data_IF_652896688844
#
_entry.id   IF_652896688844
#
_cell.length_a   1.000
_cell.length_b   1.000
_cell.length_c   1.000
_cell.angle_alpha   90.00
_cell.angle_beta   90.00
_cell.angle_gamma   90.00
#
_symmetry.space_group_name_H-M   'P 1'
#
loop_
_entity.id
_entity.type
_entity.pdbx_description
1 polymer ?
#
# COMPACT_ATOMS: atom_id res chain seq x y z
N UNK A 1 16.98 -2.05 11.55
CA UNK A 1 16.21 -2.32 10.74
C UNK A 1 15.50 -1.15 10.14
N UNK A 2 14.99 -0.66 8.99
CA UNK A 2 14.39 0.76 8.30
C UNK A 2 13.03 0.38 8.51
N UNK A 3 12.79 1.15 9.29
CA UNK A 3 10.79 1.19 8.96
C UNK A 3 10.58 0.84 7.32
N UNK A 4 9.58 0.46 7.02
CA UNK A 4 9.49 0.24 5.93
C UNK A 4 7.68 0.43 5.79
N UNK A 5 6.69 0.98 5.30
CA UNK A 5 5.47 1.06 5.40
C UNK A 5 4.98 0.84 3.47
N UNK A 6 4.44 0.08 3.02
CA UNK A 6 4.15 -0.66 2.10
C UNK A 6 2.46 -0.18 1.81
N UNK A 7 2.32 0.76 1.09
CA UNK A 7 0.73 0.64 0.58
C UNK A 7 -0.03 -0.49 -0.45
N UNK A 8 -1.00 -0.53 -0.29
CA UNK A 8 -2.20 -2.36 -0.84
C UNK A 8 -2.62 -1.37 -2.30
N UNK A 9 -3.59 -0.85 -1.99
CA UNK A 9 -4.18 -0.61 -3.25
C UNK A 9 -3.00 -0.06 -5.01
N UNK A 10 -3.66 -0.74 -5.72
CA UNK A 10 -2.34 0.03 -6.60
C UNK A 10 -0.83 -0.71 -6.57
N UNK A 11 -0.16 -1.20 -5.56
CA UNK A 11 0.92 -1.56 -4.69
C UNK A 11 0.87 -3.02 -5.23
N UNK A 12 -0.05 -3.84 -3.86
CA UNK A 12 -0.07 -5.22 -3.91
C UNK A 12 -1.02 -5.95 -4.90
N UNK A 13 -2.22 -5.28 -4.89
CA UNK A 13 -3.01 -5.71 -5.57
C UNK A 13 -3.63 -4.51 -6.31
N UNK A 14 -4.21 -4.73 -7.91
CA UNK A 14 -4.39 -3.72 -8.96
C UNK A 14 -6.17 -3.68 -8.56
N UNK A 15 -6.33 -3.06 -7.63
CA UNK A 15 -7.72 -2.56 -7.42
C UNK A 15 -8.27 -2.07 -8.07
N UNK A 16 -7.93 -0.46 -7.59
CA UNK A 16 -8.23 0.83 -8.15
C UNK A 16 -9.35 0.76 -9.78
N UNK A 17 -8.40 0.58 -10.45
CA UNK A 17 -9.27 0.25 -11.93
C UNK A 17 -10.93 -0.37 -11.73
N UNK A 18 -10.81 -1.73 -11.07
CA UNK A 18 -11.86 -2.55 -11.12
C UNK A 18 -13.09 -1.62 -10.15
N UNK A 19 -12.57 -1.07 -8.99
CA UNK A 19 -13.60 -0.62 -7.59
C UNK A 19 -13.74 1.45 -8.85
N UNK A 20 -12.82 1.68 -9.33
CA UNK A 20 -13.42 2.91 -10.45
C UNK A 20 -14.81 2.67 -11.10
N UNK A 21 -14.06 1.34 -11.76
CA UNK A 21 -15.36 0.73 -12.67
C UNK A 21 -17.07 0.52 -12.55
N UNK A 22 -17.00 -0.32 -11.26
CA UNK A 22 -17.80 -0.96 -10.31
C UNK A 22 -18.55 0.93 -9.90
N UNK A 23 -17.80 1.20 -9.21
CA UNK A 23 -18.28 2.45 -8.94
C UNK A 23 -19.16 3.53 -9.38
N UNK A 24 -18.51 3.60 -10.87
CA UNK A 24 -19.21 4.32 -12.18
C UNK A 24 -20.88 3.62 -12.75
N UNK A 25 -20.98 2.49 -12.37
CA UNK A 25 -22.22 1.78 -12.93
C UNK A 25 -23.19 2.06 -12.16
N UNK A 26 -23.20 2.98 -10.83
CA UNK A 26 -24.35 3.19 -9.95
C UNK A 26 -24.09 3.84 -9.18
N UNK A 27 -22.85 4.10 -8.36
CA UNK A 27 -22.14 4.65 -7.55
C UNK A 27 -21.45 5.81 -7.31
N UNK A 28 -21.26 6.86 -6.77
CA UNK A 28 -20.04 7.64 -6.63
C UNK A 28 -18.94 7.25 -6.17
N UNK A 29 -18.02 7.41 -6.17
CA UNK A 29 -16.35 7.47 -5.29
C UNK A 29 -16.71 7.51 -4.09
N UNK A 30 -16.86 8.58 -4.03
CA UNK A 30 -17.09 9.74 -2.99
C UNK A 30 -18.46 8.82 -1.49
N UNK A 31 -19.46 8.03 -2.13
CA UNK A 31 -20.31 7.40 -1.28
C UNK A 31 -19.71 6.48 -0.13
N UNK A 32 -19.96 7.05 1.00
CA UNK A 32 -19.87 5.95 2.01
C UNK A 32 -20.40 4.79 1.95
N UNK A 33 -22.20 5.24 1.36
CA UNK A 33 -22.88 3.61 1.91
C UNK A 33 -22.22 2.66 0.84
N UNK A 34 -21.73 3.54 -0.57
CA UNK A 34 -21.18 1.77 -1.74
C UNK A 34 -20.08 1.48 -0.66
N UNK A 35 -18.99 2.18 -0.38
CA UNK A 35 -17.87 1.74 0.25
C UNK A 35 -17.96 0.34 1.68
N UNK A 36 -19.38 0.52 2.55
CA UNK A 36 -19.98 -0.17 3.42
C UNK A 36 -20.74 -1.27 2.67
N UNK A 37 -21.16 -1.52 1.47
CA UNK A 37 -22.10 -2.61 1.05
C UNK A 37 -21.01 -2.96 -0.23
N UNK A 38 -20.11 -2.77 -0.14
CA UNK A 38 -19.47 -3.20 -1.79
C UNK A 38 -18.64 -4.34 -1.01
N UNK A 39 -19.07 -5.46 -2.04
CA UNK A 39 -17.97 -6.80 -1.68
C UNK A 39 -16.63 -6.77 -2.19
N UNK A 40 -15.97 -6.47 -1.09
CA UNK A 40 -14.35 -6.32 -1.64
C UNK A 40 -13.89 -7.73 -1.47
N UNK A 41 -14.31 -8.55 -1.25
CA UNK A 41 -13.81 -10.06 -1.82
C UNK A 41 -13.49 -10.49 -3.19
N UNK A 42 -14.43 -9.81 -3.74
CA UNK A 42 -14.69 -9.35 -5.41
C UNK A 42 -13.63 -9.10 -6.11
N UNK A 43 -12.53 -7.97 -5.22
CA UNK A 43 -10.89 -7.39 -5.85
C UNK A 43 -10.20 -7.90 -5.07
N UNK A 44 -10.37 -8.83 -3.78
CA UNK A 44 -9.31 -9.26 -2.90
C UNK A 44 -8.87 -10.61 -3.04
N UNK A 45 -8.03 -10.77 -4.24
CA UNK A 45 -8.24 -12.16 -5.03
C UNK A 45 -6.21 -11.90 -5.49
N UNK A 46 -5.87 -13.05 -5.61
CA UNK A 46 -4.38 -13.30 -5.97
C UNK A 46 -4.35 -13.10 -7.32
N UNK A 47 -5.35 -13.20 -8.42
CA UNK A 47 -5.11 -12.95 -9.83
C UNK A 47 -4.99 -11.53 -9.86
N UNK A 48 -4.95 -10.41 -9.23
CA UNK A 48 -4.67 -8.94 -9.36
C UNK A 48 -3.75 -8.72 -8.38
N UNK A 49 -2.47 -9.67 -8.00
CA UNK A 49 -1.24 -9.13 -7.33
C UNK A 49 -0.30 -8.25 -8.70
N UNK A 50 -0.09 -7.58 -8.38
CA UNK A 50 1.11 -6.86 -9.08
C UNK A 50 2.17 -7.07 -9.07
N UNK A 51 2.67 -7.35 -9.59
CA UNK A 51 4.93 -7.63 -10.42
C UNK A 51 5.21 -8.84 -9.03
N UNK A 52 4.74 -9.74 -8.79
CA UNK A 52 5.03 -10.92 -7.75
C UNK A 52 4.57 -9.96 -6.30
N UNK A 53 4.17 -9.32 -6.22
CA UNK A 53 4.15 -8.43 -4.92
C UNK A 53 4.67 -9.32 -3.56
N UNK A 54 3.79 -10.25 -3.41
CA UNK A 54 3.91 -11.26 -2.25
C UNK A 54 5.29 -11.75 -1.82
N UNK A 55 5.51 -12.54 -2.94
CA UNK A 55 7.39 -12.76 -3.17
C UNK A 55 8.15 -12.04 -2.67
N UNK A 56 7.80 -10.96 -3.71
CA UNK A 56 8.91 -9.65 -3.14
C UNK A 56 8.91 -9.14 -1.67
N UNK A 57 7.42 -9.23 -0.71
CA UNK A 57 7.30 -8.74 0.33
C UNK A 57 8.02 -9.78 1.20
N UNK A 58 7.88 -11.15 0.60
CA UNK A 58 8.84 -12.40 1.70
C UNK A 58 10.42 -12.04 1.52
N UNK A 59 10.77 -12.04 0.01
CA UNK A 59 12.27 -11.00 0.30
C UNK A 59 12.45 -10.27 1.17
N UNK A 60 11.76 -9.38 1.10
CA UNK A 60 11.91 -8.01 2.07
C UNK A 60 12.07 -8.12 3.38
N UNK A 61 11.65 -8.87 4.03
CA UNK A 61 11.31 -9.65 5.45
C UNK A 61 12.66 -10.46 5.49
N UNK A 62 12.74 -11.48 4.46
CA UNK A 62 13.90 -12.31 4.88
C UNK A 62 15.53 -11.82 4.69
N UNK A 63 15.23 -10.49 3.79
CA UNK A 63 16.30 -9.30 3.71
C UNK A 63 17.27 -8.92 5.21
N UNK A 64 16.29 -9.34 6.18
CA UNK A 64 16.80 -8.51 7.47
C UNK A 64 16.68 -7.10 7.75
N UNK A 65 16.48 -6.03 6.49
CA UNK A 65 16.93 -4.69 6.08
C UNK A 65 15.70 -4.02 6.85
N UNK A 66 14.60 -4.45 6.54
CA UNK A 66 13.25 -3.93 7.27
C UNK A 66 12.64 -4.28 8.27
N UNK A 67 11.94 -3.34 8.97
CA UNK A 67 10.71 -3.60 9.26
C UNK A 67 9.65 -3.09 8.50
N UNK A 68 8.82 -4.28 8.07
CA UNK A 68 7.55 -4.58 7.25
C UNK A 68 6.75 -4.77 7.59
N UNK A 69 5.94 -3.43 6.93
CA UNK A 69 3.88 -3.10 7.88
C UNK A 69 3.50 -2.85 6.05
N UNK A 70 2.17 -3.03 6.59
CA UNK A 70 1.40 -2.84 5.87
C UNK A 70 0.34 -1.55 6.15
N UNK A 71 0.60 -0.25 4.86
CA UNK A 71 -0.56 0.67 5.72
C UNK A 71 -1.09 1.39 4.30
N UNK A 72 -2.60 1.24 4.67
CA UNK A 72 -3.40 1.19 3.60
C UNK A 72 -4.83 1.99 4.11
N UNK A 73 -5.28 2.83 3.31
CA UNK A 73 -6.28 3.88 3.31
C UNK A 73 -7.56 2.70 3.18
N UNK A 74 -8.55 3.09 4.37
CA UNK A 74 -9.72 2.39 3.88
C UNK A 74 -10.92 3.36 4.46
N UNK A 75 -12.19 2.96 3.64
CA UNK A 75 -13.25 4.17 3.37
C UNK A 75 -14.28 3.24 4.41
N UNK A 76 -14.07 1.98 4.85
CA UNK A 76 -15.29 1.22 5.91
C UNK A 76 -14.22 0.49 6.48
N UNK A 77 -15.08 0.19 7.97
CA UNK A 77 -14.73 -1.15 9.08
C UNK A 77 -14.61 -2.19 8.34
N UNK A 78 -15.85 -2.79 7.14
CA UNK A 78 -15.31 -3.92 6.31
C UNK A 78 -14.15 -3.69 5.80
N UNK A 79 -13.95 -2.59 4.52
CA UNK A 79 -12.68 -2.63 3.93
C UNK A 79 -11.52 -3.19 4.52
N UNK A 80 -11.47 -2.64 5.86
CA UNK A 80 -9.99 -3.14 6.64
C UNK A 80 -10.16 -4.09 7.15
N UNK A 81 -11.22 -5.26 7.52
CA UNK A 81 -11.39 -5.88 7.77
C UNK A 81 -10.87 -7.13 6.88
N UNK A 82 -11.93 -7.09 6.01
CA UNK A 82 -11.73 -7.65 4.52
C UNK A 82 -10.07 -7.50 3.82
N UNK A 83 -9.29 -6.55 4.11
CA UNK A 83 -8.15 -6.51 3.75
C UNK A 83 -7.35 -6.85 4.33
N UNK A 84 -7.11 -7.47 5.79
CA UNK A 84 -7.05 -7.95 6.77
C UNK A 84 -6.74 -9.33 6.92
N UNK A 85 -8.21 -10.11 6.63
CA UNK A 85 -8.22 -11.16 6.03
C UNK A 85 -7.31 -11.88 5.08
N UNK A 86 -7.78 -11.27 3.98
CA UNK A 86 -6.49 -10.93 2.78
C UNK A 86 -4.78 -11.15 2.73
N UNK A 87 -4.21 -10.59 3.57
CA UNK A 87 -3.19 -10.02 4.27
C UNK A 87 -2.62 -10.99 4.90
N UNK A 88 -3.16 -11.57 5.93
CA UNK A 88 -3.22 -12.91 6.53
C UNK A 88 -3.57 -14.24 5.80
N UNK A 89 -3.67 -14.22 4.87
CA UNK A 89 -3.73 -15.49 4.32
C UNK A 89 -2.47 -15.74 3.64
N UNK A 90 -1.13 -14.80 3.10
CA UNK A 90 -0.69 -14.66 2.87
C UNK A 90 0.67 -14.48 3.49
N UNK A 91 0.89 -13.46 4.95
CA UNK A 91 1.43 -12.96 5.95
C UNK A 91 0.90 -13.02 6.88
N UNK A 92 1.23 -13.95 8.17
CA UNK A 92 0.82 -14.21 9.74
C UNK A 92 1.10 -13.61 10.33
N UNK A 93 2.58 -12.60 10.36
CA UNK A 93 2.92 -11.97 11.56
C UNK A 93 3.59 -10.01 11.18
N UNK A 94 3.01 -9.97 9.68
CA UNK A 94 3.52 -8.59 9.07
C UNK A 94 2.35 -7.44 9.91
N UNK A 95 2.85 -6.25 10.32
CA UNK A 95 1.84 -5.63 10.69
C UNK A 95 0.96 -4.83 10.07
N UNK A 96 -0.29 -5.06 10.23
CA UNK A 96 -1.14 -3.83 8.97
C UNK A 96 -1.99 -2.84 9.51
N UNK A 97 -1.78 -2.13 9.35
CA UNK A 97 -2.47 -0.65 9.72
C UNK A 97 -3.06 -0.14 8.88
N UNK A 98 -4.47 0.17 9.36
CA UNK A 98 -5.89 0.75 8.85
C UNK A 98 -5.92 2.00 8.98
N UNK A 99 -5.75 3.56 7.83
CA UNK A 99 -6.21 4.53 7.86
C UNK A 99 -6.94 4.90 7.45
N UNK A 100 -8.60 5.44 8.35
CA UNK A 100 -9.13 6.12 7.71
C UNK A 100 -8.83 6.95 7.06
N UNK A 101 -9.78 6.86 5.33
CA UNK A 101 -9.56 7.95 4.40
C UNK A 101 -9.09 9.18 4.39
N UNK A 102 -10.18 10.20 5.53
CA UNK A 102 -9.77 11.61 5.95
C UNK A 102 -8.93 11.45 6.51
N UNK A 103 -8.27 10.74 7.32
CA UNK A 103 -6.80 10.92 7.84
C UNK A 103 -5.36 10.91 6.74
N UNK A 104 -4.58 11.55 7.51
CA UNK A 104 -2.99 11.21 6.63
C UNK A 104 -2.56 10.04 6.97
N UNK A 105 -2.19 9.50 6.31
CA UNK A 105 -0.72 8.25 6.96
C UNK A 105 0.18 8.78 7.64
N UNK A 106 0.44 9.92 7.68
CA UNK A 106 1.38 10.37 8.40
C UNK A 106 0.84 10.62 10.21
N UNK A 107 0.13 10.41 10.20
CA UNK A 107 -0.46 10.42 11.67
C UNK A 107 -0.85 9.31 12.32
N UNK A 108 -0.71 8.27 11.31
CA UNK A 108 -0.74 6.74 11.62
C UNK A 108 0.14 6.02 12.79
N UNK A 109 1.66 6.63 12.15
CA UNK A 109 2.78 5.80 12.55
C UNK A 109 4.20 7.11 12.51
N UNK A 110 4.96 6.68 13.09
CA UNK A 110 6.47 7.70 13.14
C UNK A 110 6.64 7.50 11.74
N UNK A 111 6.64 8.98 11.20
CA UNK A 111 6.96 8.84 9.89
C UNK A 111 8.58 9.40 9.40
N UNK A 112 9.16 10.32 10.20
CA UNK A 112 10.67 10.49 10.29
C UNK A 112 11.29 9.30 9.87
N UNK A 113 12.20 9.35 8.93
CA UNK A 113 13.06 8.41 8.55
C UNK A 113 12.74 6.86 8.13
N UNK A 114 10.87 7.03 8.12
CA UNK A 114 10.63 5.87 7.69
C UNK A 114 9.80 6.08 6.26
N UNK A 115 10.68 4.76 5.58
CA UNK A 115 10.11 4.58 4.22
C UNK A 115 8.79 4.18 3.73
N UNK A 116 7.94 5.21 2.80
CA UNK A 116 6.73 4.82 2.27
C UNK A 116 6.83 4.40 0.51
N UNK A 117 6.17 3.21 0.76
CA UNK A 117 6.45 3.02 -1.19
C UNK A 117 4.38 2.97 -1.32
N UNK A 118 4.06 3.80 -2.05
CA UNK A 118 3.00 4.28 -2.23
C UNK A 118 2.75 4.68 -4.02
N UNK A 119 1.91 4.51 -4.54
CA UNK A 119 1.29 4.90 -6.09
C UNK A 119 1.04 6.41 -6.32
N UNK A 120 0.25 6.90 -5.12
CA UNK A 120 -0.14 7.88 -5.12
C UNK A 120 0.38 8.97 -4.29
N UNK A 121 1.06 10.00 -5.33
CA UNK A 121 1.63 11.18 -5.25
C UNK A 121 1.77 11.99 -4.19
N UNK A 122 0.37 12.05 -3.76
CA UNK A 122 0.01 13.17 -2.72
C UNK A 122 -0.02 12.23 -0.93
N UNK A 123 0.32 11.23 -1.25
CA UNK A 123 0.11 10.65 -0.18
C UNK A 123 1.89 10.81 0.23
N UNK A 124 3.06 10.72 -0.82
CA UNK A 124 4.57 10.94 -1.03
C UNK A 124 4.27 12.29 -0.32
N UNK A 125 3.84 12.86 -0.92
CA UNK A 125 4.38 14.53 -0.53
C UNK A 125 4.23 14.56 0.87
N UNK A 126 2.92 14.23 1.13
CA UNK A 126 2.24 14.32 3.24
C UNK A 126 3.70 14.05 3.72
N UNK A 127 4.58 12.97 3.00
CA UNK A 127 4.95 11.55 3.94
C UNK A 127 6.24 12.52 4.39
N UNK A 128 6.71 13.03 3.07
CA UNK A 128 8.03 13.34 2.71
C UNK A 128 8.02 14.83 3.87
N UNK A 129 7.30 15.46 4.01
CA UNK A 129 6.70 16.62 4.82
C UNK A 129 6.94 16.57 6.27
N UNK A 130 6.50 15.73 6.34
CA UNK A 130 7.03 14.65 7.77
C UNK A 130 8.84 14.53 8.37
N UNK A 131 9.02 14.23 7.23
CA UNK A 131 10.31 13.46 7.53
C UNK A 131 10.92 12.46 7.21
N UNK A 132 9.55 11.98 6.18
CA UNK A 132 9.32 10.34 5.59
C UNK A 132 10.39 10.00 4.36
N UNK A 133 10.73 9.18 3.84
CA UNK A 133 11.56 8.92 2.54
C UNK A 133 10.13 8.18 1.34
N UNK A 134 9.83 9.16 0.55
CA UNK A 134 9.00 8.57 -0.07
C UNK A 134 9.98 7.69 -1.18
N UNK A 135 8.61 6.81 -1.54
CA UNK A 135 9.00 6.10 -2.64
C UNK A 135 8.08 5.39 -3.82
N UNK A 136 7.66 6.31 -5.05
CA UNK A 136 6.98 5.96 -6.06
C UNK A 136 6.67 4.27 -6.43
N UNK A 137 5.79 4.05 -6.09
CA UNK A 137 5.17 2.80 -7.08
C UNK A 137 4.50 2.87 -8.85
N UNK A 138 5.01 2.70 -9.83
CA UNK A 138 4.51 2.65 -10.91
C UNK A 138 5.08 1.67 -11.72
N UNK A 139 3.66 0.95 -12.07
CA UNK A 139 4.26 -0.27 -13.33
C UNK A 139 4.79 0.21 -14.74
N UNK A 140 5.02 1.48 -15.18
CA UNK A 140 5.35 2.08 -16.06
C UNK A 140 6.75 3.04 -15.36
N UNK A 141 6.76 2.98 -14.38
CA UNK A 141 8.62 3.49 -13.87
C UNK A 141 8.12 5.18 -13.59
N UNK A 142 7.11 5.53 -13.91
CA UNK A 142 6.45 6.94 -13.69
C UNK A 142 7.00 7.79 -12.26
N UNK A 143 7.83 8.06 -11.49
CA UNK A 143 7.98 8.42 -10.59
C UNK A 143 7.58 10.04 -10.37
N UNK A 144 7.51 10.63 -11.03
CA UNK A 144 6.43 11.89 -10.92
C UNK A 144 7.42 12.78 -9.73
N UNK A 145 8.84 12.71 -10.02
CA UNK A 145 10.01 13.50 -9.16
C UNK A 145 9.88 12.46 -7.67
N UNK A 146 9.58 11.39 -7.50
CA UNK A 146 9.87 10.74 -6.62
C UNK A 146 11.10 9.29 -7.44
N UNK A 147 12.04 8.93 -6.45
CA UNK A 147 12.67 7.77 -6.74
C UNK A 147 11.45 7.04 -6.83
N UNK A 148 11.54 5.66 -8.23
CA UNK A 148 10.52 5.01 -8.15
C UNK A 148 10.88 3.48 -8.87
N UNK A 149 9.75 2.65 -8.39
CA UNK A 149 10.02 1.14 -8.34
C UNK A 149 8.71 0.37 -8.66
N UNK A 150 8.84 -0.06 -9.93
CA UNK A 150 7.52 -1.33 -10.51
C UNK A 150 7.88 -2.44 -9.56
N UNK A 151 8.70 -3.10 -8.61
CA UNK A 151 8.97 -4.11 -8.16
C UNK A 151 9.55 -3.78 -6.65
N UNK A 152 8.40 -4.33 -5.80
CA UNK A 152 8.84 -4.47 -4.41
C UNK A 152 10.32 -4.40 -4.22
N UNK A 153 10.56 -5.89 -4.20
CA UNK A 153 12.18 -6.02 -3.94
C UNK A 153 13.26 -5.23 -4.45
N UNK A 154 13.17 -4.46 -5.21
CA UNK A 154 13.64 -3.47 -5.76
C UNK A 154 14.42 -2.51 -4.59
N UNK A 155 13.19 -2.57 -3.54
CA UNK A 155 14.38 -1.97 -2.38
C UNK A 155 15.20 -2.21 -1.52
N UNK A 156 15.64 -3.68 -1.61
CA UNK A 156 16.92 -4.35 -1.50
C UNK A 156 18.24 -3.67 -1.80
N UNK A 157 17.94 -3.31 -2.86
CA UNK A 157 19.66 -2.63 -3.88
C UNK A 157 19.13 -1.73 -3.36
N UNK A 158 17.95 -0.72 -3.43
CA UNK A 158 18.11 0.77 -3.48
C UNK A 158 18.44 1.67 -2.02
N UNK A 159 17.91 0.20 -1.02
CA UNK A 159 18.37 0.72 0.48
C UNK A 159 19.40 -0.15 1.09
N UNK A 160 20.23 -1.13 0.21
CA UNK A 160 20.95 -2.30 0.95
C UNK A 160 22.54 -1.60 1.95
N UNK A 161 22.75 -0.49 0.90
CA UNK A 161 24.06 -0.31 1.38
C UNK A 161 23.96 0.77 2.62
N UNK A 162 22.05 1.29 2.70
CA UNK A 162 22.11 2.35 3.36
C UNK A 162 21.96 2.35 5.10
N UNK A 163 21.71 1.16 5.11
CA UNK A 163 21.35 0.14 6.17
C UNK A 163 22.57 -0.17 6.98
#
# INVERSE_FOLDING_TARGET
>A
MKKLYIDFDGVILDTIPILYNDAKAGFETNDAKFYEGYDFKKILKDEYIINDAVECINKLIASELFDVNILTHCNSIKEGADKVRYIRRHFKDITVIICPKEISKTKMVHTENAILVDDYAGNLREWESEGGIPVRFSTKLNGKGYRVIDKLDALIEMFGEEV
#
